data_IF_283436042877
#
_entry.id   IF_283436042877
#
_cell.length_a   1.000
_cell.length_b   1.000
_cell.length_c   1.000
_cell.angle_alpha   90.00
_cell.angle_beta   90.00
_cell.angle_gamma   90.00
#
_symmetry.space_group_name_H-M   'P 1'
#
loop_
_entity.id
_entity.type
_entity.pdbx_description
1 polymer ?
#
# COMPACT_ATOMS: atom_id res chain seq x y z
N UNK A 1 -30.76 75.37 -21.82
CA UNK A 1 -30.79 74.28 -20.48
C UNK A 1 -30.65 72.63 -21.05
N UNK A 2 -29.93 72.01 -21.58
CA UNK A 2 -30.24 70.93 -22.01
C UNK A 2 -28.91 70.04 -21.60
N UNK A 3 -29.37 69.91 -19.95
CA UNK A 3 -27.81 68.73 -19.58
C UNK A 3 -27.79 67.31 -20.35
N UNK A 4 -26.55 67.12 -20.79
CA UNK A 4 -26.77 65.78 -21.39
C UNK A 4 -25.49 65.05 -20.44
N UNK A 5 -26.33 64.25 -19.95
CA UNK A 5 -25.65 62.89 -19.28
C UNK A 5 -24.70 62.17 -19.49
N UNK A 6 -23.27 62.07 -18.45
CA UNK A 6 -22.44 62.45 -18.62
C UNK A 6 -21.62 60.40 -18.12
N UNK A 7 -23.14 59.51 -17.87
CA UNK A 7 -22.91 58.47 -17.36
C UNK A 7 -23.34 57.19 -18.11
N UNK A 8 -23.16 57.42 -19.87
CA UNK A 8 -22.94 56.28 -20.65
C UNK A 8 -21.38 56.39 -21.22
N UNK A 9 -20.31 56.65 -20.53
CA UNK A 9 -19.17 56.44 -20.55
C UNK A 9 -18.50 55.47 -20.61
N UNK A 10 -19.07 55.44 -18.85
CA UNK A 10 -18.09 54.50 -17.84
C UNK A 10 -18.48 53.47 -17.88
N UNK A 11 -19.71 52.85 -18.58
CA UNK A 11 -20.24 51.32 -18.68
C UNK A 11 -19.58 50.30 -19.55
N UNK A 12 -18.79 51.02 -20.84
CA UNK A 12 -18.12 50.11 -22.07
C UNK A 12 -16.52 50.18 -21.73
N UNK A 13 -16.26 50.83 -20.75
CA UNK A 13 -14.61 50.80 -20.53
C UNK A 13 -14.63 49.04 -19.71
N UNK A 14 -15.52 49.30 -18.76
CA UNK A 14 -15.72 47.75 -17.98
C UNK A 14 -15.94 46.67 -18.48
N UNK A 15 -16.56 46.81 -19.28
CA UNK A 15 -16.82 45.06 -20.15
C UNK A 15 -15.57 44.84 -20.56
N UNK A 16 -14.97 45.85 -22.04
CA UNK A 16 -13.90 45.32 -22.35
C UNK A 16 -12.34 44.76 -21.37
N UNK A 17 -12.72 45.09 -19.92
CA UNK A 17 -11.94 44.70 -19.00
C UNK A 17 -11.69 43.19 -18.41
N UNK A 18 -13.27 42.86 -18.44
CA UNK A 18 -13.27 41.73 -18.24
C UNK A 18 -13.05 40.35 -19.25
N UNK A 19 -13.35 41.18 -20.35
CA UNK A 19 -13.06 39.95 -21.59
C UNK A 19 -11.49 39.86 -22.27
N UNK A 20 -10.53 40.78 -22.18
CA UNK A 20 -9.04 40.62 -21.19
C UNK A 20 -8.89 39.40 -20.59
N UNK A 21 -9.36 39.68 -19.37
CA UNK A 21 -9.02 38.91 -17.91
C UNK A 21 -9.42 37.24 -18.09
N UNK A 22 -10.89 36.57 -19.62
CA UNK A 22 -11.27 36.03 -19.47
C UNK A 22 -10.21 34.41 -20.29
N UNK A 23 -9.14 35.14 -21.40
CA UNK A 23 -8.49 35.05 -22.13
C UNK A 23 -7.27 33.84 -21.53
N UNK A 24 -6.98 33.88 -20.37
CA UNK A 24 -5.68 33.41 -19.43
C UNK A 24 -6.09 32.09 -18.60
N UNK A 25 -7.10 31.61 -18.57
CA UNK A 25 -7.69 30.21 -18.03
C UNK A 25 -7.84 29.26 -18.89
N UNK A 26 -6.41 29.14 -19.63
CA UNK A 26 -6.35 27.64 -20.30
C UNK A 26 -6.11 27.07 -18.74
N UNK A 27 -6.52 25.49 -18.62
CA UNK A 27 -6.80 24.52 -17.60
C UNK A 27 -4.89 23.99 -18.08
N UNK A 28 -3.68 24.39 -17.45
CA UNK A 28 -2.39 23.66 -17.77
C UNK A 28 -2.79 22.09 -17.33
N UNK A 29 -2.68 22.02 -18.92
CA UNK A 29 -3.16 19.60 -18.39
C UNK A 29 -1.65 19.04 -17.80
N UNK A 30 -1.50 18.90 -16.42
CA UNK A 30 -0.93 18.94 -15.75
C UNK A 30 -0.48 17.27 -16.10
N UNK A 31 0.93 17.09 -17.22
CA UNK A 31 1.19 16.39 -17.34
C UNK A 31 2.46 16.04 -16.15
N UNK A 32 2.42 14.82 -15.58
CA UNK A 32 3.35 14.45 -14.38
C UNK A 32 4.66 14.03 -14.92
N UNK A 33 5.84 13.80 -13.90
CA UNK A 33 7.00 13.81 -14.88
C UNK A 33 6.94 12.13 -13.61
N UNK A 34 7.79 11.35 -14.24
CA UNK A 34 8.55 10.01 -13.91
C UNK A 34 9.60 9.82 -13.87
N UNK A 35 9.94 9.23 -12.38
CA UNK A 35 11.52 9.14 -12.56
C UNK A 35 11.34 7.71 -12.26
N UNK A 36 12.16 6.59 -13.00
CA UNK A 36 12.96 5.20 -12.83
C UNK A 36 14.37 5.52 -12.68
N UNK A 37 14.72 3.96 -12.66
CA UNK A 37 16.41 3.29 -12.80
C UNK A 37 16.14 2.18 -14.05
N UNK A 38 17.18 2.66 -14.34
CA UNK A 38 17.32 1.42 -15.36
C UNK A 38 18.39 0.11 -15.06
N UNK A 39 18.73 -0.80 -15.84
CA UNK A 39 19.79 -1.97 -15.46
C UNK A 39 21.16 -1.64 -15.51
N UNK A 40 21.32 -0.11 -15.69
CA UNK A 40 22.44 0.07 -15.54
C UNK A 40 22.37 1.02 -13.98
N UNK A 41 21.42 0.97 -13.66
CA UNK A 41 21.40 1.94 -12.44
C UNK A 41 21.46 3.77 -12.69
N UNK A 42 21.18 4.12 -14.19
CA UNK A 42 20.95 5.25 -14.31
C UNK A 42 19.62 5.68 -14.14
N UNK A 43 19.82 7.19 -13.35
CA UNK A 43 18.04 7.38 -13.04
C UNK A 43 17.77 8.27 -14.49
N UNK A 44 16.44 7.73 -14.54
CA UNK A 44 15.62 8.56 -15.93
C UNK A 44 14.61 9.66 -15.54
N UNK A 45 14.59 11.00 -15.96
CA UNK A 45 13.58 11.49 -15.63
C UNK A 45 12.53 11.76 -17.61
N UNK A 46 11.20 10.87 -17.30
CA UNK A 46 10.03 11.46 -18.70
C UNK A 46 8.91 12.05 -18.12
N UNK A 47 8.43 12.36 -19.21
CA UNK A 47 6.64 12.85 -19.16
C UNK A 47 5.99 11.37 -19.75
N UNK A 48 6.97 10.34 -19.74
CA UNK A 48 6.12 9.00 -20.31
C UNK A 48 7.10 7.86 -20.08
N UNK A 49 6.59 6.81 -19.16
CA UNK A 49 7.35 5.95 -18.96
C UNK A 49 7.15 4.86 -19.27
N UNK A 50 8.68 4.46 -20.54
CA UNK A 50 8.32 2.92 -21.20
C UNK A 50 7.79 2.08 -20.58
N UNK A 51 7.31 1.25 -21.66
CA UNK A 51 7.07 -0.47 -21.22
C UNK A 51 8.08 -0.98 -20.66
N UNK A 52 8.75 -0.79 -21.16
CA UNK A 52 10.12 -1.86 -20.38
C UNK A 52 10.55 -2.20 -19.31
N UNK A 53 10.15 -0.67 -18.67
CA UNK A 53 10.73 -0.34 -17.24
C UNK A 53 9.80 -0.76 -16.55
N UNK A 54 8.45 -0.80 -16.35
CA UNK A 54 6.99 -0.98 -15.41
C UNK A 54 7.16 -2.27 -14.66
N UNK A 55 8.00 -3.02 -15.05
CA UNK A 55 8.58 -4.49 -14.05
C UNK A 55 9.40 -4.16 -13.08
N UNK A 56 10.69 -3.00 -13.66
CA UNK A 56 11.69 -2.99 -13.03
C UNK A 56 11.35 -2.04 -11.42
N UNK A 57 10.55 -1.28 -11.10
CA UNK A 57 9.93 -0.49 -10.25
C UNK A 57 10.79 0.81 -10.54
N UNK A 58 10.00 1.90 -9.79
CA UNK A 58 10.32 3.20 -10.31
C UNK A 58 9.42 4.36 -9.03
N UNK A 59 9.36 5.53 -9.01
CA UNK A 59 9.19 6.61 -8.20
C UNK A 59 8.64 7.29 -8.74
N UNK A 60 7.09 7.72 -8.84
CA UNK A 60 6.37 8.82 -9.77
C UNK A 60 6.58 10.13 -8.87
N UNK A 61 6.89 11.66 -9.34
CA UNK A 61 7.06 12.31 -8.99
C UNK A 61 6.17 13.85 -9.18
N UNK A 62 5.87 14.56 -8.32
CA UNK A 62 4.84 15.74 -8.68
C UNK A 62 5.40 16.87 -9.76
N UNK A 63 5.06 17.76 -10.29
CA UNK A 63 5.79 18.60 -10.85
C UNK A 63 6.71 19.39 -9.86
N UNK A 64 6.22 19.02 -8.53
CA UNK A 64 7.25 20.11 -7.31
C UNK A 64 8.37 19.36 -6.75
N UNK A 65 8.84 18.16 -7.41
CA UNK A 65 9.77 17.19 -7.15
C UNK A 65 9.18 16.17 -5.83
N UNK A 66 8.18 16.59 -5.53
CA UNK A 66 7.73 15.08 -4.73
C UNK A 66 7.56 14.01 -5.12
N UNK A 67 7.81 13.06 -3.99
CA UNK A 67 7.42 11.72 -4.36
C UNK A 67 5.80 11.20 -3.98
N UNK A 68 4.93 11.12 -4.83
CA UNK A 68 4.00 10.73 -5.20
C UNK A 68 3.97 9.52 -5.04
N UNK A 69 4.25 8.16 -5.78
CA UNK A 69 4.19 6.85 -5.68
C UNK A 69 5.02 5.75 -5.57
N UNK A 70 5.41 5.18 -5.15
CA UNK A 70 6.90 4.09 -5.52
C UNK A 70 5.72 2.66 -5.60
N UNK A 71 6.41 2.25 -7.09
CA UNK A 71 6.24 0.96 -7.68
C UNK A 71 7.65 -0.17 -7.28
N UNK A 72 7.59 -0.70 -6.84
CA UNK A 72 8.31 -2.09 -6.25
C UNK A 72 8.45 -2.48 -7.54
N UNK A 73 9.59 -2.88 -7.78
CA UNK A 73 9.95 -3.94 -8.58
C UNK A 73 9.61 -5.22 -8.69
N UNK A 74 9.26 -6.18 -9.53
CA UNK A 74 8.79 -7.33 -9.53
C UNK A 74 9.81 -7.83 -9.13
N UNK A 75 9.46 -9.29 -8.17
CA UNK A 75 10.59 -9.87 -7.10
C UNK A 75 11.15 -10.53 -8.21
N UNK A 76 12.22 -10.56 -7.84
CA UNK A 76 13.34 -11.84 -8.64
C UNK A 76 12.96 -13.07 -8.57
N UNK A 77 12.83 -14.12 -9.34
CA UNK A 77 12.84 -15.73 -9.37
C UNK A 77 13.05 -15.94 -7.56
N UNK A 78 14.53 -15.61 -7.48
CA UNK A 78 15.54 -15.81 -6.62
C UNK A 78 14.16 -15.14 -4.85
N UNK A 79 13.45 -14.41 -5.15
CA UNK A 79 13.44 -13.51 -3.91
C UNK A 79 12.38 -14.29 -3.78
N UNK A 80 11.14 -14.77 -4.60
CA UNK A 80 10.14 -15.54 -4.81
C UNK A 80 10.22 -16.65 -3.84
N UNK A 81 11.23 -17.08 -4.51
CA UNK A 81 11.09 -18.40 -3.76
C UNK A 81 11.53 -18.23 -2.20
N UNK A 82 12.66 -17.35 -1.95
CA UNK A 82 12.93 -17.32 -0.65
C UNK A 82 11.90 -16.83 0.04
N UNK A 83 11.21 -15.88 -0.36
CA UNK A 83 9.74 -15.48 0.87
C UNK A 83 8.78 -16.81 0.77
N UNK A 84 8.74 -17.57 -0.47
CA UNK A 84 7.58 -18.90 -0.48
C UNK A 84 8.42 -19.60 0.67
N UNK A 85 9.88 -19.86 0.49
CA UNK A 85 9.93 -20.81 1.91
C UNK A 85 9.83 -20.57 3.08
N UNK A 86 9.82 -19.05 3.20
CA UNK A 86 9.64 -18.33 4.52
C UNK A 86 8.23 -18.06 5.06
N UNK A 87 7.59 -18.13 4.15
CA UNK A 87 5.74 -18.40 4.18
C UNK A 87 5.25 -19.57 4.29
N UNK A 88 5.87 -20.80 3.96
CA UNK A 88 6.14 -21.92 4.35
C UNK A 88 6.54 -22.60 5.41
N UNK A 89 7.69 -22.09 6.15
CA UNK A 89 8.04 -22.04 7.36
C UNK A 89 6.96 -21.79 8.63
N UNK A 90 6.52 -20.60 8.21
CA UNK A 90 5.66 -19.66 9.51
C UNK A 90 4.24 -20.65 9.03
N UNK A 91 4.01 -20.95 7.98
CA UNK A 91 2.66 -22.42 7.78
C UNK A 91 3.07 -22.95 8.80
N UNK A 92 4.31 -23.98 8.73
CA UNK A 92 4.23 -25.09 9.32
C UNK A 92 4.58 -25.00 10.82
N UNK A 93 5.18 -23.69 11.25
CA UNK A 93 5.44 -23.49 12.99
C UNK A 93 3.79 -23.07 13.22
N UNK A 94 2.66 -22.60 12.88
CA UNK A 94 1.86 -22.00 12.82
C UNK A 94 0.66 -22.97 12.86
N UNK A 95 0.73 -23.77 12.42
CA UNK A 95 0.32 -25.30 12.64
C UNK A 95 0.99 -26.35 14.05
N UNK A 96 2.02 -26.47 14.34
CA UNK A 96 2.47 -26.83 15.24
C UNK A 96 2.08 -26.63 16.54
N UNK A 97 1.96 -24.79 16.63
CA UNK A 97 1.46 -23.94 17.47
C UNK A 97 0.17 -24.55 18.05
N UNK A 98 -0.82 -24.24 17.01
CA UNK A 98 -2.37 -24.57 16.71
C UNK A 98 -2.31 -26.14 17.57
N UNK A 99 -1.85 -27.12 17.48
CA UNK A 99 -2.20 -28.67 17.63
C UNK A 99 -1.50 -28.43 19.32
N UNK A 100 -0.37 -27.83 19.26
CA UNK A 100 -0.19 -27.89 20.64
C UNK A 100 -1.44 -27.04 21.41
N UNK A 101 -1.86 -25.92 21.44
CA UNK A 101 -2.90 -25.05 21.89
C UNK A 101 -4.01 -25.69 22.05
N UNK A 102 -4.32 -26.59 20.80
CA UNK A 102 -5.11 -27.39 20.97
C UNK A 102 -5.52 -28.56 22.27
N UNK A 103 -4.29 -29.03 22.29
CA UNK A 103 -4.21 -30.48 23.51
C UNK A 103 -3.77 -29.72 24.59
N UNK A 104 -3.50 -28.53 25.05
CA UNK A 104 -3.35 -28.35 26.28
C UNK A 104 -4.85 -27.47 26.47
N UNK A 105 -5.88 -26.89 26.14
CA UNK A 105 -6.79 -26.90 26.16
C UNK A 105 -7.59 -28.17 26.34
N UNK A 106 -7.56 -28.95 25.36
CA UNK A 106 -8.21 -30.73 26.16
C UNK A 106 -7.58 -30.85 26.74
N UNK A 107 -6.09 -30.37 27.67
CA UNK A 107 -5.87 -31.13 29.13
C UNK A 107 -6.28 -30.54 30.47
N UNK A 108 -6.45 -28.90 30.13
CA UNK A 108 -7.69 -28.32 30.73
C UNK A 108 -8.57 -28.32 30.43
N UNK A 109 -9.47 -28.68 29.75
CA UNK A 109 -10.61 -29.01 29.91
C UNK A 109 -11.31 -30.86 30.53
N UNK A 110 -10.19 -31.37 30.51
CA UNK A 110 -10.49 -32.50 31.14
C UNK A 110 -9.99 -33.03 32.01
N UNK A 111 -9.31 -32.20 33.16
CA UNK A 111 -8.71 -32.10 34.39
C UNK A 111 -8.27 -30.70 34.62
N UNK A 112 -9.05 -30.48 36.19
CA UNK A 112 -9.11 -29.16 36.60
C UNK A 112 -8.09 -28.99 37.50
N UNK A 113 -7.22 -30.00 38.20
CA UNK A 113 -5.92 -29.59 38.70
C UNK A 113 -4.66 -30.94 38.52
N UNK A 114 -3.77 -30.55 38.49
CA UNK A 114 -2.80 -31.38 38.67
C UNK A 114 -2.92 -32.89 39.07
N UNK A 115 -2.93 -33.06 40.58
CA UNK A 115 -3.67 -34.05 41.56
C UNK A 115 -4.68 -35.05 40.58
N UNK A 116 -5.80 -34.14 39.79
CA UNK A 116 -6.59 -35.28 38.79
C UNK A 116 -6.13 -36.08 38.15
N UNK A 117 -5.04 -35.58 37.30
CA UNK A 117 -4.18 -36.30 36.49
C UNK A 117 -3.12 -37.63 37.20
N UNK A 118 -2.69 -36.89 38.46
CA UNK A 118 -2.15 -37.94 38.62
C UNK A 118 -3.11 -39.36 39.51
N UNK A 119 -4.29 -38.99 39.75
CA UNK A 119 -5.08 -40.53 40.20
C UNK A 119 -6.00 -41.00 39.17
N UNK A 120 -5.92 -40.18 38.00
CA UNK A 120 -6.41 -40.69 36.42
C UNK A 120 -5.10 -41.97 35.91
N UNK A 121 -3.79 -40.96 36.10
CA UNK A 121 -2.71 -41.87 35.80
C UNK A 121 -2.17 -43.26 36.61
N UNK A 122 -2.62 -42.87 37.98
CA UNK A 122 -3.17 -44.38 39.28
C UNK A 122 -3.90 -45.28 38.64
N UNK A 123 -5.00 -45.11 38.62
CA UNK A 123 -6.04 -45.54 38.31
C UNK A 123 -6.08 -46.58 36.96
N UNK A 124 -5.14 -45.96 35.70
CA UNK A 124 -4.70 -46.25 34.80
C UNK A 124 -4.02 -47.61 34.51
N UNK A 125 -2.97 -47.26 35.26
CA UNK A 125 -1.74 -48.39 35.60
C UNK A 125 -2.32 -49.57 36.58
N UNK A 126 -3.27 -49.59 37.80
CA UNK A 126 -3.42 -50.48 38.22
C UNK A 126 -4.50 -51.53 37.36
N UNK A 127 -5.11 -51.00 36.18
CA UNK A 127 -6.01 -51.55 35.55
C UNK A 127 -5.47 -52.21 34.21
N UNK A 128 -3.96 -52.01 34.24
CA UNK A 128 -2.76 -52.95 33.25
C UNK A 128 -2.43 -54.00 34.31
N UNK A 129 -2.24 -53.32 35.62
CA UNK A 129 -1.32 -54.75 36.02
C UNK A 129 -2.48 -55.91 36.95
N UNK A 130 -3.76 -55.47 36.71
CA UNK A 130 -4.76 -56.63 37.29
C UNK A 130 -5.23 -57.83 36.34
#
# INVERSE_FOLDING_TARGET
MHMIDKQAFTWSAAACFAAWLALGALPAVAAGMYKWTDDQGIVHYSDQMPADVVNKGGTVFDKQGRQIKKIDPTLTPAQIKAKEAEDERLRQLAKTQEEKSRRDIALTHSYTSEEEIDFARSRALLAIES
#
